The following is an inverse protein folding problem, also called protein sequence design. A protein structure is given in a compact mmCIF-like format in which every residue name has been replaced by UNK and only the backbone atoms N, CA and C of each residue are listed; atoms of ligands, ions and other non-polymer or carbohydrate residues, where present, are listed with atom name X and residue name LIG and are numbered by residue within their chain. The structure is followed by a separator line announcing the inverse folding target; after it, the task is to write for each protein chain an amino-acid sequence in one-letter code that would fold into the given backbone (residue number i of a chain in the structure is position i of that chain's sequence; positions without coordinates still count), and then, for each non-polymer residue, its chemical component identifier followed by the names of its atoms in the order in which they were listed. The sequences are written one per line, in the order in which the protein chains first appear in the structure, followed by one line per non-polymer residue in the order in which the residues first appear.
data_IF_286906607770
#
_entry.id   IF_286906607770
#
_cell.length_a   1.000
_cell.length_b   1.000
_cell.length_c   1.000
_cell.angle_alpha   90.00
_cell.angle_beta   90.00
_cell.angle_gamma   90.00
#
_symmetry.space_group_name_H-M   'P 1'
#
loop_
_entity.id
_entity.type
_entity.pdbx_description
1 polymer ?
#
# COMPACT_ATOMS: atom_id res chain seq x y z
N UNK A 1 1.67 -12.68 12.29
CA UNK A 1 2.90 -12.96 12.63
C UNK A 1 3.91 -11.71 12.57
N UNK A 2 5.15 -11.98 13.24
CA UNK A 2 6.04 -10.67 13.00
C UNK A 2 7.05 -11.21 12.60
N UNK A 3 7.83 -10.83 11.03
CA UNK A 3 9.10 -11.29 10.75
C UNK A 3 9.72 -10.00 10.79
N UNK A 4 11.03 -10.19 11.43
CA UNK A 4 11.50 -9.28 11.59
C UNK A 4 12.95 -10.09 10.82
N UNK A 5 14.30 -9.08 10.19
CA UNK A 5 15.24 -9.69 9.62
C UNK A 5 16.03 -8.15 9.36
N UNK A 6 17.16 -8.03 10.27
CA UNK A 6 18.12 -6.71 9.73
C UNK A 6 18.13 -5.43 10.30
N UNK A 7 17.02 -5.25 11.32
CA UNK A 7 16.09 -4.22 11.85
C UNK A 7 14.95 -4.14 11.29
N UNK A 8 14.85 -4.45 10.09
CA UNK A 8 13.13 -4.44 9.54
C UNK A 8 12.40 -5.25 10.19
N UNK A 9 10.94 -5.16 10.10
CA UNK A 9 9.71 -5.62 10.83
C UNK A 9 8.67 -5.60 9.68
N UNK A 10 7.98 -7.10 9.23
CA UNK A 10 6.92 -6.71 8.13
C UNK A 10 5.82 -7.12 9.31
N UNK A 11 5.15 -6.31 9.32
CA UNK A 11 3.66 -6.21 10.10
C UNK A 11 2.59 -6.15 9.62
N UNK A 12 1.42 -6.91 9.86
CA UNK A 12 0.12 -6.54 9.31
C UNK A 12 -0.38 -5.23 9.41
N UNK A 13 -0.77 -4.32 8.01
CA UNK A 13 -1.10 -3.32 8.02
C UNK A 13 -2.37 -2.94 9.06
N UNK A 14 -2.38 -1.33 9.44
CA UNK A 14 -3.26 -0.85 10.73
C UNK A 14 -3.77 0.16 9.79
N UNK A 15 -5.30 -0.21 9.69
CA UNK A 15 -6.16 0.63 8.74
C UNK A 15 -7.48 1.95 9.85
N UNK A 16 -7.05 2.55 9.72
CA UNK A 16 -6.74 3.67 8.78
C UNK A 16 -5.16 4.46 8.64
N UNK A 17 -4.55 3.80 9.92
CA UNK A 17 -3.09 4.68 10.43
C UNK A 17 -2.09 4.66 9.04
N UNK A 18 -2.01 3.25 8.57
CA UNK A 18 -0.91 3.44 7.42
C UNK A 18 -1.74 4.08 5.96
N UNK A 19 -2.50 4.39 6.33
CA UNK A 19 -3.26 4.34 4.51
C UNK A 19 -2.60 6.10 4.04
N UNK A 20 -2.46 7.07 5.16
CA UNK A 20 -1.68 7.88 4.65
C UNK A 20 -0.16 7.94 4.24
N UNK A 21 0.39 7.09 4.79
CA UNK A 21 2.10 6.99 4.03
C UNK A 21 1.64 6.41 3.20
N UNK A 22 1.19 5.31 2.56
CA UNK A 22 0.76 4.49 1.73
C UNK A 22 0.39 5.32 0.52
N UNK A 23 -0.68 6.45 0.65
CA UNK A 23 -1.06 7.47 -0.64
C UNK A 23 -0.03 8.30 -0.76
N UNK A 24 0.84 8.86 0.09
CA UNK A 24 2.26 9.26 -0.33
C UNK A 24 2.77 8.79 -1.34
N UNK A 25 2.80 7.17 -1.78
CA UNK A 25 4.11 6.87 -2.60
C UNK A 25 2.98 6.53 -3.35
N UNK A 26 1.62 6.42 -4.01
CA UNK A 26 1.05 6.65 -5.11
C UNK A 26 0.82 7.81 -5.37
N UNK A 27 1.07 9.16 -5.01
CA UNK A 27 1.25 10.11 -5.76
C UNK A 27 2.44 10.39 -6.53
N UNK A 28 3.75 9.72 -6.16
CA UNK A 28 4.78 9.79 -6.76
C UNK A 28 4.54 8.90 -8.31
N UNK A 29 4.81 9.37 -8.92
CA UNK A 29 4.58 8.75 -10.97
C UNK A 29 5.77 7.70 -11.26
N UNK A 30 6.83 7.68 -10.48
CA UNK A 30 7.49 6.46 -10.94
C UNK A 30 6.74 4.83 -9.62
N UNK A 31 6.70 5.25 -8.61
CA UNK A 31 6.07 4.22 -8.18
C UNK A 31 4.67 3.75 -8.80
N UNK A 32 3.94 4.75 -8.97
CA UNK A 32 2.48 4.61 -9.68
C UNK A 32 3.03 3.81 -10.70
N UNK A 33 3.90 4.18 -11.66
CA UNK A 33 3.81 3.36 -13.07
C UNK A 33 4.40 2.17 -13.22
N UNK A 34 5.63 1.60 -11.85
CA UNK A 34 5.80 0.58 -11.64
C UNK A 34 5.06 -0.80 -11.17
N UNK A 35 3.57 -0.07 -9.73
CA UNK A 35 3.12 -0.84 -9.61
C UNK A 35 1.63 -0.91 -10.10
N UNK A 36 1.25 0.32 -10.78
CA UNK A 36 0.03 0.06 -10.82
C UNK A 36 -0.66 0.14 -12.57
N UNK A 37 0.62 -0.54 -13.36
CA UNK A 37 0.75 -0.58 -14.95
C UNK A 37 1.27 0.58 -16.07
N UNK A 38 1.67 1.44 -15.45
CA UNK A 38 1.96 2.32 -16.56
C UNK A 38 1.84 3.79 -16.42
N UNK A 39 2.21 4.06 -18.11
CA UNK A 39 1.35 5.47 -18.61
C UNK A 39 -0.08 5.70 -18.17
N UNK A 40 -0.13 4.42 -17.84
CA UNK A 40 -2.33 4.83 -17.76
C UNK A 40 -2.75 5.53 -16.50
N UNK A 41 -2.16 4.78 -15.39
CA UNK A 41 -1.87 4.88 -14.11
C UNK A 41 -2.31 6.61 -13.54
N UNK A 42 -3.40 6.57 -12.92
CA UNK A 42 -3.64 7.68 -12.31
C UNK A 42 -3.16 7.50 -11.10
N UNK A 43 -2.85 8.73 -9.83
CA UNK A 43 -2.64 9.03 -8.42
C UNK A 43 -3.69 8.16 -7.45
N UNK A 44 -3.50 7.95 -6.49
CA UNK A 44 -4.52 7.38 -5.90
C UNK A 44 -4.74 8.27 -4.79
N UNK A 45 -6.12 8.50 -4.55
CA UNK A 45 -6.46 9.13 -3.72
C UNK A 45 -6.79 8.19 -1.86
N UNK A 46 -7.45 8.38 -1.40
CA UNK A 46 -7.06 8.31 0.05
C UNK A 46 -8.53 6.85 0.21
N UNK A 47 -9.29 7.48 -0.38
CA UNK A 47 -10.45 6.25 -0.45
C UNK A 47 -10.33 4.66 -1.47
N UNK A 48 -9.51 5.29 -2.33
CA UNK A 48 -8.72 4.48 -3.58
C UNK A 48 -7.81 3.51 -2.56
N UNK A 49 -6.90 3.66 -1.67
CA UNK A 49 -5.80 3.05 -1.06
C UNK A 49 -6.64 2.82 0.07
N UNK A 50 -7.34 2.72 0.27
CA UNK A 50 -8.24 2.72 1.79
C UNK A 50 -8.99 1.07 1.06
N UNK A 51 -9.95 1.09 0.39
CA UNK A 51 -10.36 0.11 -0.56
C UNK A 51 -10.02 -1.11 -0.79
N UNK A 52 -8.67 -0.43 -1.60
CA UNK A 52 -7.30 -1.28 -2.20
C UNK A 52 -6.50 -2.36 -1.54
N UNK A 53 -6.30 -1.97 0.33
CA UNK A 53 -5.85 -2.73 1.33
C UNK A 53 -7.08 -3.53 2.11
N UNK A 54 -7.98 -2.44 2.28
CA UNK A 54 -9.28 -3.28 2.88
C UNK A 54 -9.59 -4.69 2.05
N UNK A 55 -9.76 -4.07 0.56
CA UNK A 55 -9.72 -5.94 0.24
C UNK A 55 -8.78 -6.89 0.71
N UNK A 56 -7.51 -6.13 0.13
CA UNK A 56 -6.21 -7.19 0.07
C UNK A 56 -5.84 -7.90 2.20
N UNK A 57 -6.19 -6.97 2.69
CA UNK A 57 -6.51 -7.66 3.96
C UNK A 57 -7.07 -9.08 4.70
N UNK A 58 -8.01 -8.41 3.41
CA UNK A 58 -9.05 -9.70 3.67
C UNK A 58 -8.99 -11.68 3.13
N UNK A 59 -7.86 -11.27 2.19
CA UNK A 59 -7.66 -12.07 1.09
C UNK A 59 -5.96 -12.49 1.03
N UNK A 60 -5.13 -11.72 1.56
CA UNK A 60 -3.64 -11.89 1.23
C UNK A 60 -3.33 -12.78 3.01
N UNK A 61 -2.02 -13.71 2.54
CA UNK A 61 -2.07 -14.75 3.74
C UNK A 61 -1.14 -13.42 4.64
N UNK A 62 -1.21 -13.32 6.24
CA UNK A 62 -0.98 -12.56 6.91
C UNK A 62 0.62 -13.47 8.21
#
# INVERSE_FOLDING_TARGET
MILMDNGFRLRPIIIPNDIETAVSWYQEPEVLYYSEGGEASTPYDFERVEAMYSFLSKKAEI
#
